data_IF_440585863916
#
_entry.id   IF_440585863916
#
_cell.length_a   1.000
_cell.length_b   1.000
_cell.length_c   1.000
_cell.angle_alpha   90.00
_cell.angle_beta   90.00
_cell.angle_gamma   90.00
#
_symmetry.space_group_name_H-M   'P 1'
#
loop_
_entity.id
_entity.type
_entity.pdbx_description
1 polymer ?
#
# COMPACT_ATOMS: atom_id res chain seq x y z
N UNK A 1 -24.73 -5.76 4.34
CA UNK A 1 -23.99 -5.46 5.65
C UNK A 1 -23.06 -4.57 5.03
N UNK A 2 -23.06 -3.48 5.59
CA UNK A 2 -22.20 -2.31 5.39
C UNK A 2 -20.70 -2.94 5.96
N UNK A 3 -19.37 -2.61 6.22
CA UNK A 3 -18.39 -2.69 6.43
C UNK A 3 -18.10 -1.03 6.81
N UNK A 4 -17.31 -1.07 8.33
CA UNK A 4 -16.48 0.75 8.05
C UNK A 4 -15.68 0.70 7.96
N UNK A 5 -15.26 1.71 7.38
CA UNK A 5 -14.58 2.29 6.11
C UNK A 5 -13.24 2.43 6.47
N UNK A 6 -11.96 2.73 5.89
CA UNK A 6 -10.45 2.55 6.58
C UNK A 6 -10.43 3.95 5.45
N UNK A 7 -9.15 5.02 5.62
CA UNK A 7 -8.89 5.79 5.37
C UNK A 7 -7.49 5.20 5.08
N UNK A 8 -6.47 4.00 5.58
CA UNK A 8 -4.98 3.73 5.84
C UNK A 8 -5.72 2.33 5.11
N UNK A 9 -4.16 1.97 4.49
CA UNK A 9 -4.10 0.27 3.75
C UNK A 9 -2.53 -0.10 3.94
N UNK A 10 -2.75 -1.44 4.10
CA UNK A 10 -1.12 -1.92 3.85
C UNK A 10 -0.44 -1.88 2.84
N UNK A 11 0.77 -1.82 2.68
CA UNK A 11 1.79 -1.98 1.23
C UNK A 11 2.10 -3.31 0.56
N UNK A 12 1.79 -3.45 -0.47
CA UNK A 12 1.72 -5.08 -0.90
C UNK A 12 3.24 -4.93 -1.31
N UNK A 13 3.38 -4.15 -1.83
CA UNK A 13 4.65 -3.51 -2.78
C UNK A 13 4.12 -3.20 -4.05
N UNK A 14 5.37 -3.08 -5.27
CA UNK A 14 4.47 -2.29 -6.60
C UNK A 14 3.88 -2.67 -7.42
N UNK A 15 3.42 -4.33 -7.45
CA UNK A 15 2.54 -5.04 -8.09
C UNK A 15 0.97 -4.62 -7.61
N UNK A 16 0.02 -4.30 -8.41
CA UNK A 16 -1.32 -4.90 -8.15
C UNK A 16 -1.56 -5.73 -7.01
N UNK A 17 -2.22 -5.47 -5.67
CA UNK A 17 -2.43 -6.85 -5.33
C UNK A 17 -3.48 -7.39 -5.91
N UNK A 18 -4.35 -7.06 -6.61
CA UNK A 18 -5.85 -8.15 -6.82
C UNK A 18 -5.12 -9.04 -8.21
N UNK A 19 -4.07 -8.25 -8.82
CA UNK A 19 -3.53 -9.64 -9.70
C UNK A 19 -2.81 -10.53 -9.02
N UNK A 20 -2.60 -12.18 -9.84
CA UNK A 20 -2.32 -12.84 -9.38
C UNK A 20 -0.87 -12.75 -9.20
N UNK A 21 0.31 -12.08 -10.27
CA UNK A 21 1.61 -11.44 -10.17
C UNK A 21 1.71 -10.94 -8.80
N UNK A 22 1.11 -10.06 -8.13
CA UNK A 22 1.28 -9.38 -7.07
C UNK A 22 0.87 -10.46 -5.49
N UNK A 23 0.28 -11.32 -5.98
CA UNK A 23 0.55 -12.25 -4.90
C UNK A 23 1.66 -12.88 -4.45
N UNK A 24 3.02 -12.66 -5.05
CA UNK A 24 4.07 -12.87 -4.14
C UNK A 24 4.68 -11.86 -4.34
N UNK A 25 4.33 -10.42 -3.92
CA UNK A 25 4.63 -9.03 -3.85
C UNK A 25 5.85 -8.83 -3.27
N UNK A 26 6.58 -7.84 -2.92
CA UNK A 26 8.16 -7.70 -2.63
C UNK A 26 7.58 -7.00 -1.29
N UNK A 27 6.42 -6.35 -0.70
CA UNK A 27 5.70 -6.15 0.03
C UNK A 27 6.31 -6.45 1.55
N UNK A 28 5.87 -5.99 2.51
CA UNK A 28 5.26 -6.67 3.72
C UNK A 28 3.88 -7.64 3.81
N UNK A 29 3.02 -6.68 3.14
CA UNK A 29 1.55 -6.99 3.13
C UNK A 29 1.29 -8.14 2.04
N UNK A 30 1.85 -9.35 2.22
CA UNK A 30 1.75 -10.20 0.73
C UNK A 30 0.53 -11.19 1.65
N UNK A 31 0.17 -11.75 0.38
CA UNK A 31 -1.26 -12.94 0.55
C UNK A 31 -0.53 -13.95 0.54
N UNK A 32 -1.43 -14.58 2.16
CA UNK A 32 -1.00 -15.79 3.11
C UNK A 32 0.46 -16.21 3.00
N UNK A 33 1.74 -14.94 3.25
CA UNK A 33 2.98 -14.92 3.37
C UNK A 33 2.92 -14.08 4.81
N UNK A 34 3.55 -14.40 5.75
CA UNK A 34 3.78 -14.18 7.00
C UNK A 34 5.51 -12.94 6.98
N UNK A 35 5.97 -11.73 7.66
CA UNK A 35 7.50 -11.25 7.76
C UNK A 35 7.11 -10.83 8.97
N UNK A 36 8.77 -11.39 9.62
CA UNK A 36 9.02 -10.52 10.63
C UNK A 36 9.82 -9.44 10.13
N UNK A 37 10.25 -8.84 11.37
CA UNK A 37 11.67 -7.14 11.33
C UNK A 37 12.99 -7.86 10.35
N UNK A 38 12.78 -9.23 11.04
CA UNK A 38 14.44 -9.86 10.58
C UNK A 38 14.00 -9.88 8.78
N UNK A 39 13.20 -10.12 8.02
CA UNK A 39 12.99 -10.01 6.94
C UNK A 39 13.07 -8.80 6.02
N UNK A 40 13.06 -7.32 6.87
CA UNK A 40 12.93 -6.01 6.57
C UNK A 40 14.65 -6.00 6.08
N UNK A 41 15.33 -6.66 5.02
CA UNK A 41 17.23 -6.54 5.33
C UNK A 41 17.06 -5.20 4.51
N UNK A 42 16.39 -4.56 4.12
CA UNK A 42 16.66 -3.06 3.61
C UNK A 42 16.84 -1.97 5.39
N UNK A 43 16.37 -2.54 6.00
CA UNK A 43 16.35 -1.79 7.18
C UNK A 43 14.91 -1.06 7.62
N UNK A 44 14.42 -1.06 8.84
CA UNK A 44 13.12 -1.02 9.51
C UNK A 44 12.27 0.77 8.61
N UNK A 45 13.47 1.57 8.89
CA UNK A 45 13.33 3.03 8.20
C UNK A 45 13.31 3.13 7.22
N UNK A 46 13.13 2.26 5.91
CA UNK A 46 13.46 2.64 4.62
C UNK A 46 11.98 1.50 4.39
N UNK A 47 11.18 1.12 4.97
CA UNK A 47 10.21 -0.31 4.45
C UNK A 47 8.89 0.48 4.88
N UNK A 48 8.21 1.06 4.14
CA UNK A 48 6.55 1.28 3.91
C UNK A 48 5.55 0.10 3.87
N UNK A 49 4.85 0.30 5.36
CA UNK A 49 3.92 -0.53 5.91
C UNK A 49 2.31 -0.14 5.95
N UNK A 50 2.19 0.93 5.91
CA UNK A 50 0.98 1.65 5.69
C UNK A 50 0.67 2.73 5.06
N UNK A 51 -0.17 3.39 4.24
CA UNK A 51 -0.32 4.56 4.05
C UNK A 51 -1.92 4.81 3.37
N UNK A 52 -1.86 6.27 3.29
CA UNK A 52 -3.91 6.62 3.07
C UNK A 52 -3.99 5.58 1.85
N UNK A 53 -5.70 5.56 2.08
CA UNK A 53 -5.96 5.47 0.31
C UNK A 53 -7.71 6.35 0.62
N UNK A 54 -7.74 6.79 -0.25
CA UNK A 54 -9.01 7.36 0.38
C UNK A 54 -10.63 6.57 0.23
N UNK A 55 -11.61 6.71 0.42
CA UNK A 55 -12.87 5.65 -0.03
C UNK A 55 -13.52 6.13 -1.86
N UNK A 56 -13.09 7.35 -1.80
CA UNK A 56 -13.04 8.30 -3.23
C UNK A 56 -12.39 7.53 -4.14
N UNK A 57 -11.25 6.80 -3.99
CA UNK A 57 -10.78 5.81 -4.57
C UNK A 57 -10.62 4.64 -4.74
N UNK A 58 -10.96 4.22 -3.66
CA UNK A 58 -11.24 2.69 -3.46
C UNK A 58 -12.08 2.11 -2.22
N UNK A 59 -13.33 1.87 -1.71
CA UNK A 59 -13.41 1.54 -0.13
C UNK A 59 -12.79 0.92 0.11
N UNK A 60 -11.78 1.20 1.50
CA UNK A 60 -11.52 0.25 2.07
C UNK A 60 -11.86 -0.20 3.46
N UNK A 61 -11.22 -1.27 4.16
CA UNK A 61 -11.85 -1.78 5.09
C UNK A 61 -10.95 -2.76 5.86
N UNK A 62 -10.51 -2.57 6.96
CA UNK A 62 -9.75 -3.59 8.21
C UNK A 62 -10.30 -4.93 8.31
N UNK A 63 -11.40 -5.38 8.16
CA UNK A 63 -11.98 -6.64 8.28
C UNK A 63 -11.89 -7.61 7.58
N UNK A 64 -11.02 -7.28 6.71
CA UNK A 64 -10.77 -8.11 5.36
C UNK A 64 -11.79 -8.69 4.24
N UNK A 65 -11.64 -9.07 3.33
CA UNK A 65 -12.29 -9.54 1.95
C UNK A 65 -12.71 -10.55 1.43
N UNK A 66 -13.86 -10.33 0.62
CA UNK A 66 -14.25 -11.94 0.00
C UNK A 66 -13.40 -12.25 -0.93
N UNK A 67 -12.69 -13.59 -0.78
CA UNK A 67 -11.79 -13.97 -2.43
C UNK A 67 -12.89 -13.57 -3.25
N UNK A 68 -14.08 -13.95 -3.17
CA UNK A 68 -14.02 -13.90 -4.75
C UNK A 68 -15.10 -12.19 -5.62
N UNK A 69 -14.82 -11.66 -4.43
CA UNK A 69 -15.58 -9.97 -4.48
C UNK A 69 -14.49 -9.69 -5.53
N UNK A 70 -15.21 -8.35 -6.07
CA UNK A 70 -14.58 -7.45 -7.30
C UNK A 70 -13.70 -6.51 -6.09
N UNK A 71 -11.98 -6.33 -6.89
CA UNK A 71 -11.01 -5.72 -6.19
C UNK A 71 -10.85 -6.05 -4.58
N UNK A 72 -10.91 -7.66 -3.88
CA UNK A 72 -10.78 -8.82 -2.84
C UNK A 72 -9.76 -8.11 -2.20
N UNK A 73 -8.33 -8.56 -2.54
CA UNK A 73 -7.12 -7.96 -1.97
C UNK A 73 -6.96 -6.56 -1.73
N UNK A 74 -7.13 -5.68 -2.67
CA UNK A 74 -7.41 -4.42 -2.93
C UNK A 74 -7.88 -3.86 -1.50
N UNK A 75 -8.94 -4.24 -0.88
CA UNK A 75 -9.79 -3.96 -0.36
C UNK A 75 -9.30 -3.37 1.03
N UNK A 76 -8.35 -4.09 1.13
CA UNK A 76 -7.16 -3.88 2.42
C UNK A 76 -5.83 -3.79 2.47
N UNK A 77 -5.62 -3.82 0.77
CA UNK A 77 -4.42 -3.59 0.58
C UNK A 77 -4.13 -2.84 -0.36
N UNK A 78 -2.52 -1.73 -0.35
CA UNK A 78 -2.50 -1.01 -1.80
C UNK A 78 -0.77 -1.53 -2.15
N UNK A 79 -0.93 -0.24 -3.09
CA UNK A 79 0.81 -0.57 -3.65
C UNK A 79 0.94 0.95 -4.20
N UNK A 80 2.43 0.82 -4.47
CA UNK A 80 3.35 1.82 -5.20
C UNK A 80 3.86 1.58 -6.34
N UNK A 81 3.61 2.14 -7.73
CA UNK A 81 3.92 2.33 -8.80
C UNK A 81 3.88 3.26 -9.36
N UNK A 82 2.92 3.91 -10.23
CA UNK A 82 3.19 4.86 -10.41
C UNK A 82 2.99 6.40 -9.57
N UNK A 83 2.52 6.89 -8.48
CA UNK A 83 2.95 7.96 -7.46
C UNK A 83 1.89 7.79 -6.78
N UNK A 84 1.74 8.82 -5.73
CA UNK A 84 0.34 9.28 -5.02
C UNK A 84 -0.53 10.00 -5.73
N UNK A 85 -1.80 9.99 -5.31
CA UNK A 85 -2.70 10.81 -5.99
C UNK A 85 -2.44 11.04 -7.43
N UNK A 86 -2.54 9.66 -8.10
CA UNK A 86 -2.63 10.20 -9.46
C UNK A 86 -4.37 9.37 -9.77
N UNK A 87 -5.08 10.85 -10.27
CA UNK A 87 -6.58 10.36 -10.69
C UNK A 87 -6.35 9.11 -11.46
N UNK A 88 -5.71 8.79 -12.68
CA UNK A 88 -6.02 8.06 -13.91
C UNK A 88 -4.99 6.62 -13.54
N UNK A 89 -4.33 6.82 -12.15
CA UNK A 89 -3.73 5.32 -11.77
C UNK A 89 -4.78 4.21 -11.12
N UNK A 90 -4.63 3.14 -11.07
CA UNK A 90 -5.12 2.26 -10.69
C UNK A 90 -5.80 2.15 -9.47
N UNK A 91 -6.95 1.67 -9.65
CA UNK A 91 -8.24 2.04 -7.71
C UNK A 91 -6.93 1.77 -6.84
N UNK A 92 -5.77 0.46 -7.00
CA UNK A 92 -5.47 -0.02 -5.95
C UNK A 92 -4.16 0.90 -5.12
N UNK A 93 -3.61 1.76 -5.74
CA UNK A 93 -2.71 2.80 -5.82
C UNK A 93 -3.32 4.12 -4.69
N UNK A 94 -1.73 4.09 -3.65
CA UNK A 94 -2.45 5.16 -2.68
C UNK A 94 -2.81 6.22 -3.23
N UNK A 95 -3.55 6.91 -2.41
CA UNK A 95 -4.64 8.76 -2.65
C UNK A 95 -4.45 9.26 -1.37
N UNK A 96 -4.71 10.50 -1.25
CA UNK A 96 -4.95 11.50 0.20
C UNK A 96 -5.81 12.55 -0.23
N UNK A 97 -6.31 12.92 0.87
CA UNK A 97 -7.46 14.33 1.03
C UNK A 97 -6.14 15.65 1.03
N UNK A 98 -4.56 15.12 1.26
CA UNK A 98 -4.11 15.77 1.79
C UNK A 98 -3.36 16.61 0.16
N UNK A 99 -3.02 18.53 -0.09
CA UNK A 99 -3.12 18.60 -1.34
C UNK A 99 -1.38 18.53 -1.71
N UNK A 100 -0.66 17.44 -2.83
CA UNK A 100 0.16 17.63 -3.28
C UNK A 100 1.40 16.55 -2.12
N UNK A 101 0.39 15.69 -1.46
CA UNK A 101 1.29 14.51 -0.71
C UNK A 101 0.41 13.49 -0.01
N UNK A 102 0.90 12.40 0.45
CA UNK A 102 0.18 11.60 1.20
C UNK A 102 1.18 10.92 2.26
N UNK A 103 0.63 10.57 3.50
CA UNK A 103 1.19 10.52 4.63
C UNK A 103 1.45 8.64 4.85
N UNK A 104 2.92 8.19 5.05
CA UNK A 104 3.60 6.61 4.75
C UNK A 104 3.56 6.32 6.61
N UNK A 105 4.02 4.91 7.16
CA UNK A 105 4.21 4.72 7.84
C UNK A 105 5.10 3.52 7.71
N UNK A 106 6.46 3.77 8.35
CA UNK A 106 6.95 3.04 8.11
C UNK A 106 7.68 2.07 9.01
N UNK A 107 8.28 0.68 8.64
CA UNK A 107 8.71 -0.62 10.15
C UNK A 107 9.27 0.24 10.91
N UNK A 108 9.71 0.75 10.89
CA UNK A 108 10.15 1.42 12.69
C UNK A 108 9.56 2.41 13.10
N UNK A 109 8.18 2.60 13.05
CA UNK A 109 6.99 3.40 13.82
C UNK A 109 7.31 4.51 13.30
N UNK A 110 8.03 5.33 12.29
CA UNK A 110 7.97 7.18 11.63
C UNK A 110 7.29 7.05 11.06
N UNK A 111 6.48 8.36 10.69
CA UNK A 111 5.58 8.51 9.49
C UNK A 111 6.23 9.52 9.00
N UNK A 112 6.15 9.84 7.41
CA UNK A 112 6.60 10.63 6.82
C UNK A 112 5.77 11.16 5.54
N UNK A 113 5.82 11.75 5.23
CA UNK A 113 4.92 12.28 3.80
C UNK A 113 5.89 12.90 2.56
N UNK A 114 5.04 11.98 1.87
CA UNK A 114 5.71 11.12 0.91
C UNK A 114 4.72 12.60 -0.28
N UNK A 115 5.54 13.48 -1.20
CA UNK A 115 5.09 14.22 -2.31
C UNK A 115 4.84 13.36 -3.56
N UNK A 116 3.61 14.02 -4.06
CA UNK A 116 3.03 13.95 -5.58
C UNK A 116 4.15 13.51 -6.43
N UNK A 117 5.21 14.06 -6.92
CA UNK A 117 6.41 14.41 -7.20
C UNK A 117 7.41 13.96 -7.43
N UNK A 118 7.37 12.84 -5.94
CA UNK A 118 8.41 12.16 -5.93
C UNK A 118 9.10 11.36 -6.68
N UNK A 119 9.94 10.58 -7.21
CA UNK A 119 10.43 9.85 -8.35
C UNK A 119 9.82 8.30 -8.59
N UNK A 120 9.70 7.72 -9.48
CA UNK A 120 8.94 6.78 -9.60
C UNK A 120 9.71 5.72 -8.69
N UNK A 121 11.32 5.38 -9.17
CA UNK A 121 11.61 4.19 -8.69
C UNK A 121 11.93 4.34 -7.07
N UNK A 122 12.39 5.30 -6.65
CA UNK A 122 12.20 5.92 -4.99
C UNK A 122 10.59 5.36 -4.12
N UNK A 123 9.57 5.69 -5.30
CA UNK A 123 8.21 5.21 -4.66
C UNK A 123 8.49 3.80 -4.78
N UNK A 124 8.62 3.24 -5.78
CA UNK A 124 8.05 1.76 -5.78
C UNK A 124 9.57 1.01 -4.82
N UNK A 125 10.60 1.85 -4.29
CA UNK A 125 11.76 1.18 -3.28
C UNK A 125 11.25 0.96 -2.32
N UNK A 126 10.79 2.18 -1.85
CA UNK A 126 10.09 2.45 -0.35
C UNK A 126 8.46 1.34 0.21
N UNK A 127 8.38 0.99 -1.21
CA UNK A 127 7.29 -0.61 -1.00
C UNK A 127 8.13 -1.64 -0.90
N UNK A 128 9.26 -2.27 -1.05
CA UNK A 128 10.14 -3.51 -1.09
C UNK A 128 10.41 -3.41 0.45
N UNK A 129 10.20 -4.69 0.93
CA UNK A 129 11.13 -5.29 2.54
C UNK A 129 12.63 -5.59 2.42
N UNK A 130 13.16 -6.21 0.89
CA UNK A 130 14.32 -6.55 0.93
C UNK A 130 15.01 -5.72 -0.12
N UNK A 131 16.12 -6.36 -0.65
CA UNK A 131 16.90 -5.55 -1.24
C UNK A 131 17.23 -6.83 -2.57
#
# INVERSE_FOLDING_TARGET
MELPQANYVGIAGYLDPDEPSGYDGAGVFVHRRKFSFRDLTKGLSQVAVISERTARKLPSTWLGFHVLGEDGPGRVLGFCNLGPNIATSDECELDSRHPGSILVLFADGHVQTVSDGVDQSIYRKMAIRAD
#
